data_IF_594506856537
#
_entry.id   IF_594506856537
#
_cell.length_a   1.000
_cell.length_b   1.000
_cell.length_c   1.000
_cell.angle_alpha   90.00
_cell.angle_beta   90.00
_cell.angle_gamma   90.00
#
_symmetry.space_group_name_H-M   'P 1'
#
loop_
_entity.id
_entity.type
_entity.pdbx_description
1 polymer ?
#
# COMPACT_ATOMS: atom_id res chain seq x y z
N UNK A 1 24.33 1.11 -4.00
CA UNK A 1 23.70 1.97 -2.42
C UNK A 1 22.21 1.35 -2.12
N UNK A 2 22.89 0.23 -1.01
CA UNK A 2 21.90 -0.31 -0.01
C UNK A 2 21.46 0.24 1.06
N UNK A 3 20.68 1.71 1.36
CA UNK A 3 20.64 1.40 2.30
C UNK A 3 20.33 0.87 3.60
N UNK A 4 21.54 0.41 4.92
CA UNK A 4 21.25 -0.54 5.50
C UNK A 4 19.70 -0.38 6.16
N UNK A 5 18.92 -1.37 6.08
CA UNK A 5 17.31 -1.03 6.68
C UNK A 5 17.25 -0.92 8.48
N UNK A 6 18.69 -1.01 9.38
CA UNK A 6 18.54 -0.49 10.34
C UNK A 6 18.79 0.84 10.76
N UNK A 7 19.03 1.51 9.71
CA UNK A 7 19.01 3.06 9.96
C UNK A 7 16.74 3.79 10.03
N UNK A 8 16.24 3.11 9.10
CA UNK A 8 15.00 3.48 8.89
C UNK A 8 13.87 3.33 10.16
N UNK A 9 14.74 2.06 11.28
CA UNK A 9 13.69 2.03 12.45
C UNK A 9 13.64 3.18 13.97
N UNK A 10 14.86 4.12 13.28
CA UNK A 10 15.07 4.71 14.68
C UNK A 10 14.54 5.91 14.19
N UNK A 11 13.77 6.52 12.86
CA UNK A 11 13.89 8.05 12.46
C UNK A 11 12.07 7.67 12.59
N UNK A 12 11.18 6.90 12.48
CA UNK A 12 10.04 6.21 12.94
C UNK A 12 9.31 6.52 14.41
N UNK A 13 10.70 6.66 15.60
CA UNK A 13 10.51 7.72 16.65
C UNK A 13 10.04 8.75 16.82
N UNK A 14 10.64 9.45 15.88
CA UNK A 14 10.27 10.95 15.85
C UNK A 14 8.94 11.49 15.72
N UNK A 15 7.55 10.61 14.81
CA UNK A 15 6.84 10.78 14.54
C UNK A 15 5.60 10.74 15.60
N UNK A 16 4.83 11.54 15.77
CA UNK A 16 3.28 11.23 16.61
C UNK A 16 3.14 9.64 16.66
N UNK A 17 3.31 9.12 18.14
CA UNK A 17 2.98 7.33 18.45
C UNK A 17 1.72 6.98 17.65
N UNK A 18 0.44 7.60 17.14
CA UNK A 18 -0.44 6.81 16.77
C UNK A 18 -0.36 6.16 14.94
N UNK A 19 1.38 6.50 14.76
CA UNK A 19 1.39 6.46 13.32
C UNK A 19 2.63 5.28 13.19
N UNK A 20 3.23 4.88 14.58
CA UNK A 20 4.12 4.44 14.51
C UNK A 20 3.85 2.26 14.36
N UNK A 21 2.29 2.41 14.54
CA UNK A 21 2.17 0.76 14.28
C UNK A 21 1.83 0.80 12.91
N UNK A 22 1.03 1.52 12.27
CA UNK A 22 1.25 1.76 11.34
C UNK A 22 2.29 1.90 10.09
N UNK A 23 3.33 2.76 10.35
CA UNK A 23 4.61 2.91 9.38
C UNK A 23 5.53 2.00 9.94
N UNK A 24 5.57 0.92 10.88
CA UNK A 24 6.36 -0.35 11.14
C UNK A 24 6.32 -0.91 10.04
N UNK A 25 4.65 -1.58 9.75
CA UNK A 25 4.41 -2.75 8.43
C UNK A 25 3.94 -2.18 7.32
N UNK A 26 4.58 -3.11 6.56
CA UNK A 26 4.07 -2.85 5.03
C UNK A 26 2.80 -3.50 4.99
N UNK A 27 2.13 -3.81 5.86
CA UNK A 27 0.98 -5.40 5.88
C UNK A 27 -0.12 -4.87 4.71
N UNK A 28 -0.57 -3.11 4.35
CA UNK A 28 -1.23 -2.38 3.89
C UNK A 28 -0.89 -2.76 2.57
N UNK A 29 0.36 -2.65 1.98
CA UNK A 29 1.20 -2.67 0.63
C UNK A 29 0.99 -3.91 0.09
N UNK A 30 1.95 -4.80 1.19
CA UNK A 30 1.92 -6.34 0.57
C UNK A 30 0.73 -6.49 0.30
N UNK A 31 -0.46 -6.55 0.91
CA UNK A 31 -2.02 -7.01 0.55
C UNK A 31 -2.89 -6.53 -0.27
N UNK A 32 -2.05 -5.24 -0.92
CA UNK A 32 -2.52 -4.81 -1.79
C UNK A 32 -1.30 -5.98 -3.49
N UNK A 33 -0.27 -5.84 -2.88
CA UNK A 33 0.17 -6.88 -4.48
C UNK A 33 0.04 -8.06 -4.05
N UNK A 34 -0.59 -8.59 -3.34
CA UNK A 34 -0.76 -9.83 -2.95
C UNK A 34 -1.87 -10.34 -3.70
N UNK A 35 -2.71 -9.29 -3.67
CA UNK A 35 -4.11 -9.55 -4.04
C UNK A 35 -4.36 -9.09 -6.44
N UNK A 36 -3.24 -8.25 -6.37
CA UNK A 36 -2.85 -8.18 -8.00
C UNK A 36 -1.86 -9.83 -8.35
N UNK A 37 -1.27 -10.27 -7.13
CA UNK A 37 -0.69 -11.62 -7.65
C UNK A 37 -1.38 -12.74 -7.83
N UNK A 38 -2.65 -12.89 -7.08
CA UNK A 38 -3.59 -13.44 -6.84
C UNK A 38 -4.82 -13.40 -8.30
N UNK A 39 -5.01 -12.23 -8.37
CA UNK A 39 -5.63 -11.95 -9.95
C UNK A 39 -5.32 -12.26 -10.91
N UNK A 40 -3.94 -12.02 -11.28
CA UNK A 40 -2.88 -12.15 -12.30
C UNK A 40 -2.72 -13.61 -12.88
N UNK A 41 -2.27 -14.45 -11.28
CA UNK A 41 -2.26 -15.94 -11.39
C UNK A 41 -2.68 -16.50 -12.78
N UNK A 42 -3.95 -16.35 -12.31
CA UNK A 42 -5.25 -17.59 -13.73
C UNK A 42 -5.01 -16.97 -15.10
N UNK A 43 -4.36 -15.74 -15.17
CA UNK A 43 -4.37 -15.13 -16.25
C UNK A 43 -2.70 -15.53 -17.32
N UNK A 44 -1.68 -15.81 -16.32
CA UNK A 44 -0.71 -15.94 -16.89
C UNK A 44 0.37 -15.10 -17.52
N UNK A 45 -0.84 -14.77 -19.11
CA UNK A 45 0.13 -14.24 -19.87
C UNK A 45 -0.52 -12.99 -20.40
N UNK A 46 -0.44 -11.44 -20.60
CA UNK A 46 -2.01 -10.75 -21.19
C UNK A 46 -1.31 -10.48 -22.50
N UNK A 47 -2.56 -10.30 -23.46
CA UNK A 47 -2.16 -10.25 -24.74
C UNK A 47 -1.85 -8.81 -25.31
N UNK A 48 -1.92 -7.56 -23.98
CA UNK A 48 -1.74 -6.07 -24.18
C UNK A 48 -1.17 -6.07 -22.78
N UNK A 49 -0.15 -4.73 -22.67
CA UNK A 49 -0.48 -3.96 -21.27
C UNK A 49 -1.49 -3.19 -20.82
N UNK A 50 -2.46 -2.87 -21.59
CA UNK A 50 -3.35 -1.96 -21.19
C UNK A 50 -4.24 -3.14 -20.19
N UNK A 51 -4.99 -3.97 -20.91
CA UNK A 51 -5.42 -5.12 -19.69
C UNK A 51 -4.85 -5.69 -18.72
N UNK A 52 -3.40 -5.79 -18.51
CA UNK A 52 -2.52 -5.86 -17.31
C UNK A 52 -2.98 -4.26 -16.47
N UNK A 53 -2.81 -3.09 -17.07
CA UNK A 53 -3.26 -1.76 -16.49
C UNK A 53 -4.56 -2.07 -15.80
N UNK A 54 -5.85 -2.46 -16.48
CA UNK A 54 -7.17 -2.29 -16.09
C UNK A 54 -7.37 -2.98 -14.55
N UNK A 55 -6.65 -4.61 -14.56
CA UNK A 55 -6.43 -5.38 -13.99
C UNK A 55 -5.84 -4.47 -12.38
N UNK A 56 -4.70 -3.77 -12.55
CA UNK A 56 -4.03 -3.49 -11.36
C UNK A 56 -5.11 -1.85 -11.15
N UNK A 57 -5.33 -1.58 -11.69
CA UNK A 57 -6.43 -0.20 -11.26
C UNK A 57 -7.34 -0.65 -11.13
N UNK A 58 -8.26 -1.96 -11.17
CA UNK A 58 -9.60 -2.36 -10.62
C UNK A 58 -9.22 -2.34 -9.28
N UNK A 59 -8.18 -3.32 -8.88
CA UNK A 59 -7.90 -3.64 -7.75
C UNK A 59 -7.61 -2.19 -6.63
N UNK A 60 -6.28 -1.64 -6.87
CA UNK A 60 -6.31 0.08 -6.31
C UNK A 60 -7.60 0.18 -5.97
N UNK A 61 -8.31 0.81 -6.75
CA UNK A 61 -9.46 1.56 -7.19
C UNK A 61 -10.82 0.74 -5.70
N UNK A 62 -10.56 -0.48 -5.94
CA UNK A 62 -11.28 -1.37 -4.50
C UNK A 62 -10.44 -1.03 -3.46
N UNK A 63 -9.32 -0.76 -3.34
CA UNK A 63 -8.40 -0.66 -1.92
C UNK A 63 -8.94 1.26 -1.69
N UNK A 64 -8.95 2.00 -2.27
CA UNK A 64 -8.86 3.14 -2.22
C UNK A 64 -10.68 3.70 -1.56
N UNK A 65 -11.51 2.89 -2.43
CA UNK A 65 -12.58 2.95 -2.28
C UNK A 65 -12.96 2.50 -0.56
N UNK A 66 -12.79 1.46 -0.31
CA UNK A 66 -12.62 0.97 0.76
C UNK A 66 -11.82 1.42 2.00
N UNK A 67 -10.87 2.31 1.58
CA UNK A 67 -9.82 3.19 2.96
C UNK A 67 -10.31 5.19 2.92
N UNK A 68 -11.09 5.21 1.99
CA UNK A 68 -11.25 6.58 2.07
C UNK A 68 -11.78 7.45 3.32
N UNK A 69 -12.84 6.35 4.08
CA UNK A 69 -13.06 6.99 5.39
C UNK A 69 -11.80 6.17 6.51
N UNK A 70 -10.89 5.79 6.27
CA UNK A 70 -9.95 5.50 7.11
C UNK A 70 -8.83 6.32 7.39
N UNK A 71 -9.19 7.61 7.28
CA UNK A 71 -7.74 8.79 7.64
C UNK A 71 -7.96 8.62 9.23
N UNK A 72 -6.54 8.72 9.41
CA UNK A 72 -6.19 9.41 10.80
C UNK A 72 -6.55 10.65 11.10
N UNK A 73 -7.34 10.34 12.56
CA UNK A 73 -7.64 12.15 12.86
C UNK A 73 -6.87 12.73 12.90
N UNK A 74 -4.95 12.54 13.70
CA UNK A 74 -4.26 13.40 12.79
C UNK A 74 -3.90 14.36 11.77
N UNK A 75 -4.49 13.92 10.68
CA UNK A 75 -4.55 13.69 9.11
C UNK A 75 -6.18 14.92 9.04
N UNK A 76 -6.87 14.50 9.69
CA UNK A 76 -8.03 15.39 9.10
C UNK A 76 -8.72 17.01 9.57
N UNK A 77 -7.57 17.34 10.66
CA UNK A 77 -7.32 18.70 11.26
C UNK A 77 -7.15 20.06 10.15
N UNK A 78 -6.73 19.47 8.78
CA UNK A 78 -6.27 20.04 7.80
C UNK A 78 -6.88 20.39 6.62
N UNK A 79 -8.42 20.51 6.72
CA UNK A 79 -9.22 21.29 5.73
C UNK A 79 -9.97 22.06 6.27
#
# INVERSE_FOLDING_TARGET
MKTPAHRARADVLRLPQPLWRKLRTTNAIEHCFVEVRRCTRPVGVFVNVASAERVIYAIFQGFNQQWQNRTLALFAQAA
#
